data_IF_679919964492
#
_entry.id   IF_679919964492
#
_cell.length_a   1.000
_cell.length_b   1.000
_cell.length_c   1.000
_cell.angle_alpha   90.00
_cell.angle_beta   90.00
_cell.angle_gamma   90.00
#
_symmetry.space_group_name_H-M   'P 1'
#
loop_
_entity.id
_entity.type
_entity.pdbx_description
1 polymer ?
#
# COMPACT_ATOMS: atom_id res chain seq x y z
N UNK A 1 -55.03 -54.64 13.34
CA UNK A 1 -56.42 -53.84 13.52
C UNK A 1 -55.88 -53.36 15.19
N UNK A 2 -55.37 -52.03 15.51
CA UNK A 2 -55.90 -51.51 16.02
C UNK A 2 -54.69 -50.23 16.63
N UNK A 3 -55.03 -49.20 16.43
CA UNK A 3 -54.38 -47.83 16.27
C UNK A 3 -53.84 -46.98 17.63
N UNK A 4 -53.02 -46.13 17.01
CA UNK A 4 -52.72 -45.12 17.75
C UNK A 4 -51.93 -44.78 19.11
N UNK A 5 -51.27 -44.10 19.73
CA UNK A 5 -50.83 -42.79 20.78
C UNK A 5 -49.54 -42.19 20.37
N UNK A 6 -49.16 -41.39 19.68
CA UNK A 6 -49.31 -40.07 19.99
C UNK A 6 -47.92 -39.23 20.35
N UNK A 7 -47.31 -37.96 19.98
CA UNK A 7 -47.30 -37.22 20.74
C UNK A 7 -45.23 -37.37 20.52
N UNK A 8 -44.70 -36.09 20.50
CA UNK A 8 -43.43 -35.56 19.92
C UNK A 8 -42.14 -35.72 18.96
N UNK A 9 -42.39 -35.05 17.83
CA UNK A 9 -41.09 -34.23 17.65
C UNK A 9 -41.11 -33.72 16.84
N UNK A 10 -41.34 -32.71 16.73
CA UNK A 10 -40.82 -31.36 15.25
C UNK A 10 -39.84 -31.57 15.08
N UNK A 11 -39.43 -31.23 13.67
CA UNK A 11 -38.25 -30.61 13.27
C UNK A 11 -38.49 -30.30 11.46
N UNK A 12 -39.14 -28.75 11.59
CA UNK A 12 -38.92 -29.11 9.68
C UNK A 12 -37.47 -28.83 9.02
N UNK A 13 -37.04 -29.83 8.39
CA UNK A 13 -36.17 -29.61 7.82
C UNK A 13 -36.32 -29.41 5.85
N UNK A 14 -36.71 -28.05 6.00
CA UNK A 14 -37.06 -27.32 4.97
C UNK A 14 -36.40 -25.98 5.09
N UNK A 15 -35.52 -25.99 5.07
CA UNK A 15 -34.87 -24.77 4.71
C UNK A 15 -33.47 -24.73 4.01
N UNK A 16 -34.04 -24.64 2.14
CA UNK A 16 -32.93 -24.58 1.32
C UNK A 16 -31.86 -23.67 1.89
N UNK A 17 -30.67 -24.44 1.41
CA UNK A 17 -29.43 -23.64 1.61
C UNK A 17 -29.58 -22.91 0.31
N UNK A 18 -29.39 -21.14 1.15
CA UNK A 18 -28.80 -20.17 0.36
C UNK A 18 -27.72 -20.66 0.58
N UNK A 19 -27.14 -21.31 -0.41
CA UNK A 19 -25.16 -21.36 -0.93
C UNK A 19 -25.06 -19.81 -1.07
N UNK A 20 -24.71 -19.36 -0.10
CA UNK A 20 -23.20 -18.53 -0.14
C UNK A 20 -22.35 -18.87 -1.41
N UNK A 21 -22.75 -18.22 -2.13
CA UNK A 21 -21.77 -18.35 -3.45
C UNK A 21 -20.44 -17.65 -2.69
N UNK A 22 -19.64 -18.42 -2.24
CA UNK A 22 -18.14 -18.34 -1.76
C UNK A 22 -18.20 -17.53 -3.57
N UNK A 23 -17.71 -16.11 -3.44
CA UNK A 23 -17.18 -15.10 -4.46
C UNK A 23 -15.46 -15.60 -4.65
N UNK A 24 -15.40 -16.55 -5.38
CA UNK A 24 -14.06 -15.87 -6.02
C UNK A 24 -13.66 -14.51 -5.08
N UNK A 25 -12.92 -14.04 -4.62
CA UNK A 25 -12.10 -12.99 -4.32
C UNK A 25 -11.23 -12.74 -5.20
N UNK A 26 -11.56 -12.81 -6.55
CA UNK A 26 -10.79 -12.27 -7.86
C UNK A 26 -10.04 -11.22 -6.97
N UNK A 27 -9.37 -10.84 -6.12
CA UNK A 27 -8.32 -9.92 -5.81
C UNK A 27 -7.09 -10.24 -7.47
N UNK A 28 -7.64 -9.51 -7.88
CA UNK A 28 -6.69 -9.43 -8.65
C UNK A 28 -5.57 -9.35 -8.74
N UNK A 29 -4.66 -10.75 -9.44
CA UNK A 29 -3.81 -10.95 -9.04
C UNK A 29 -2.29 -10.01 -9.01
N UNK A 30 -1.86 -8.94 -8.17
CA UNK A 30 -0.96 -8.06 -8.19
C UNK A 30 0.47 -8.88 -8.90
N UNK A 31 0.41 -8.46 -10.22
CA UNK A 31 2.10 -8.98 -10.51
C UNK A 31 3.24 -8.63 -9.40
N UNK A 32 3.73 -10.18 -8.69
CA UNK A 32 4.56 -9.82 -8.11
C UNK A 32 6.00 -9.46 -8.52
N UNK A 33 6.32 -8.54 -8.09
CA UNK A 33 7.22 -7.80 -8.76
C UNK A 33 8.79 -8.98 -8.04
N UNK A 34 9.73 -8.49 -8.72
CA UNK A 34 11.78 -9.23 -8.13
C UNK A 34 12.28 -7.94 -8.01
N UNK A 35 12.04 -7.33 -6.81
CA UNK A 35 13.19 -6.04 -6.46
C UNK A 35 14.68 -6.78 -6.49
N UNK A 36 14.62 -7.60 -6.22
CA UNK A 36 16.30 -8.02 -6.26
C UNK A 36 16.69 -7.89 -7.92
N UNK A 37 16.00 -8.77 -8.88
CA UNK A 37 16.39 -8.17 -10.50
C UNK A 37 16.24 -6.99 -10.75
N UNK A 38 14.98 -6.22 -10.36
CA UNK A 38 14.92 -4.58 -10.32
C UNK A 38 16.06 -3.86 -10.19
N UNK A 39 16.82 -4.21 -8.81
CA UNK A 39 18.10 -3.48 -8.56
C UNK A 39 19.56 -3.58 -9.21
N UNK A 40 19.42 -5.09 -9.95
CA UNK A 40 20.24 -5.76 -10.74
C UNK A 40 20.53 -4.72 -12.13
N UNK A 41 18.97 -5.16 -13.00
CA UNK A 41 18.68 -4.16 -14.40
C UNK A 41 19.13 -2.73 -13.41
N UNK A 42 18.44 -1.66 -12.90
CA UNK A 42 18.95 -0.98 -12.74
C UNK A 42 20.40 -0.27 -12.88
N UNK A 43 20.63 -0.71 -11.91
CA UNK A 43 22.60 -0.89 -12.06
C UNK A 43 22.87 -1.31 -13.22
N UNK A 44 22.42 -2.54 -13.92
CA UNK A 44 23.13 -2.26 -15.49
C UNK A 44 22.68 -0.82 -16.61
N UNK A 45 21.96 -0.49 -15.53
CA UNK A 45 21.25 0.73 -16.97
C UNK A 45 22.16 2.05 -16.12
N UNK A 46 22.93 1.77 -15.17
CA UNK A 46 23.77 2.77 -14.96
C UNK A 46 23.20 3.87 -13.50
N UNK A 47 22.00 3.06 -13.07
CA UNK A 47 21.40 3.60 -11.64
C UNK A 47 21.61 2.87 -10.51
N UNK A 48 22.54 3.56 -9.48
CA UNK A 48 23.51 2.95 -8.39
C UNK A 48 22.32 2.86 -7.32
N UNK A 49 21.59 1.48 -7.32
CA UNK A 49 20.85 1.28 -6.20
C UNK A 49 21.24 0.23 -5.63
N UNK A 50 21.11 0.04 -4.37
CA UNK A 50 21.68 -0.92 -3.07
C UNK A 50 20.28 -1.96 -3.38
N UNK A 51 20.74 -3.29 -2.91
CA UNK A 51 20.20 -4.84 -2.95
C UNK A 51 18.81 -4.16 -1.93
N UNK A 52 17.82 -4.43 -1.91
CA UNK A 52 16.59 -3.84 -1.06
C UNK A 52 16.74 -4.70 0.16
N UNK A 53 16.21 -4.60 0.79
CA UNK A 53 16.51 -5.34 3.09
C UNK A 53 15.14 -5.88 3.04
N UNK A 54 14.74 -6.69 3.33
CA UNK A 54 13.40 -6.75 4.22
C UNK A 54 13.27 -5.62 5.43
N UNK A 55 11.81 -5.48 5.54
CA UNK A 55 11.49 -4.79 5.94
C UNK A 55 10.44 -5.06 6.92
N UNK A 56 10.71 -4.35 8.02
CA UNK A 56 9.72 -4.69 9.16
C UNK A 56 8.33 -5.10 9.06
N UNK A 57 7.61 -4.99 7.80
CA UNK A 57 5.99 -5.32 7.71
C UNK A 57 6.21 -6.78 6.25
N UNK A 58 7.34 -7.31 6.56
CA UNK A 58 7.33 -8.40 5.43
C UNK A 58 7.53 -8.51 3.66
N UNK A 59 7.83 -7.07 3.72
CA UNK A 59 8.01 -6.42 2.19
C UNK A 59 9.20 -6.05 2.11
N UNK A 60 9.91 -5.74 0.84
CA UNK A 60 11.20 -5.53 0.66
C UNK A 60 10.91 -3.76 0.24
N UNK A 61 12.37 -3.16 1.09
CA UNK A 61 12.58 -1.37 1.26
C UNK A 61 14.02 -1.51 0.66
N UNK A 62 13.84 -0.71 -0.51
CA UNK A 62 15.43 -0.06 -0.95
C UNK A 62 15.49 1.10 -0.13
N UNK A 63 16.63 0.96 0.03
CA UNK A 63 17.38 1.84 0.99
C UNK A 63 17.55 3.32 -0.05
N UNK A 64 17.40 4.54 0.56
CA UNK A 64 17.69 5.78 -0.52
C UNK A 64 19.37 5.32 -1.58
N UNK A 65 18.62 5.40 -2.44
CA UNK A 65 20.81 5.52 -3.44
C UNK A 65 21.33 6.28 -2.76
N UNK A 66 22.53 6.26 -2.72
CA UNK A 66 23.26 7.41 -2.33
C UNK A 66 23.51 8.36 -3.99
N UNK A 67 23.01 9.87 -3.86
CA UNK A 67 22.55 10.34 -5.14
C UNK A 67 24.36 10.35 -5.20
N UNK A 68 24.44 10.46 -7.20
CA UNK A 68 25.77 10.87 -7.37
C UNK A 68 26.26 12.20 -7.06
N UNK A 69 26.79 12.32 -5.55
CA UNK A 69 27.30 13.77 -5.29
C UNK A 69 25.86 15.05 -5.04
N UNK A 70 26.47 15.30 -3.99
CA UNK A 70 25.82 16.18 -3.24
C UNK A 70 25.29 17.12 -4.33
N UNK A 71 24.96 17.28 -5.52
CA UNK A 71 24.59 18.40 -6.17
C UNK A 71 24.11 17.85 -7.72
N UNK A 72 23.90 16.43 -8.19
CA UNK A 72 23.28 16.01 -8.80
C UNK A 72 21.75 15.81 -8.71
N UNK A 73 20.86 16.84 -9.80
CA UNK A 73 19.47 16.52 -10.10
C UNK A 73 20.07 14.68 -10.83
N UNK A 74 18.71 14.31 -9.92
CA UNK A 74 18.66 13.03 -10.55
C UNK A 74 18.39 12.64 -12.48
N UNK A 75 19.25 12.10 -12.82
CA UNK A 75 19.23 12.01 -14.51
C UNK A 75 17.57 11.04 -14.72
N UNK A 76 17.07 11.99 -14.98
CA UNK A 76 15.49 11.99 -15.31
C UNK A 76 15.72 10.76 -16.78
N UNK A 77 16.46 10.97 -17.41
CA UNK A 77 16.49 10.60 -18.63
C UNK A 77 17.03 8.85 -18.82
N UNK A 78 17.95 9.04 -17.91
CA UNK A 78 18.61 7.70 -17.44
C UNK A 78 17.99 6.87 -16.67
N UNK A 79 17.16 7.48 -15.91
CA UNK A 79 15.57 6.50 -14.70
C UNK A 79 15.24 6.78 -15.51
N UNK A 80 14.33 7.18 -16.74
CA UNK A 80 13.06 6.68 -17.58
C UNK A 80 12.98 5.83 -18.23
N UNK A 81 14.89 5.17 -18.89
CA UNK A 81 15.40 4.59 -19.82
C UNK A 81 15.24 2.95 -19.00
N UNK A 82 15.97 3.79 -17.71
CA UNK A 82 16.18 2.18 -16.92
C UNK A 82 14.65 1.21 -16.20
N UNK A 83 13.81 2.31 -16.42
CA UNK A 83 12.71 2.07 -15.38
C UNK A 83 11.57 1.16 -16.84
N UNK A 84 11.88 1.84 -17.84
CA UNK A 84 11.31 1.22 -19.37
C UNK A 84 12.28 -0.12 -19.50
N UNK A 85 13.14 -0.46 -19.55
CA UNK A 85 14.10 -1.66 -19.65
C UNK A 85 13.75 -2.52 -18.33
N UNK A 86 13.60 -2.02 -17.13
CA UNK A 86 13.30 -3.28 -15.66
C UNK A 86 12.00 -3.30 -15.74
N UNK A 87 11.05 -2.52 -16.21
CA UNK A 87 9.96 -2.79 -15.62
C UNK A 87 8.97 -4.09 -15.41
N UNK A 88 9.66 -5.22 -16.37
CA UNK A 88 9.29 -6.78 -15.99
C UNK A 88 9.61 -7.23 -14.76
N UNK A 89 10.60 -6.31 -13.65
CA UNK A 89 10.31 -6.73 -12.61
C UNK A 89 10.31 -5.52 -11.60
N UNK A 90 9.01 -4.81 -11.93
CA UNK A 90 8.81 -4.06 -10.81
C UNK A 90 7.31 -4.57 -10.74
N UNK A 91 6.80 -4.38 -9.60
CA UNK A 91 5.17 -4.49 -9.27
C UNK A 91 4.68 -4.11 -10.00
N UNK A 92 3.10 -4.80 -10.61
CA UNK A 92 2.44 -4.48 -11.49
C UNK A 92 3.24 -3.65 -13.42
N UNK A 93 4.22 -4.14 -13.06
CA UNK A 93 5.36 -3.34 -14.47
C UNK A 93 5.47 -1.80 -14.43
N UNK A 94 5.50 -1.83 -12.92
CA UNK A 94 6.00 0.09 -12.57
C UNK A 94 4.60 0.96 -12.89
N UNK A 95 3.41 -0.20 -13.28
CA UNK A 95 2.31 0.93 -13.52
C UNK A 95 1.61 1.27 -12.06
N UNK A 96 1.40 2.53 -11.51
CA UNK A 96 0.57 2.53 -10.77
C UNK A 96 -0.98 2.07 -10.73
N UNK A 97 -1.09 1.41 -9.34
CA UNK A 97 -3.01 1.24 -9.53
C UNK A 97 -3.07 1.64 -7.76
N UNK A 98 -4.43 2.46 -8.55
CA UNK A 98 -4.75 3.29 -7.00
C UNK A 98 -4.98 2.09 -5.79
N UNK A 99 -4.73 2.39 -4.61
CA UNK A 99 -5.33 1.68 -3.54
C UNK A 99 -6.58 1.29 -3.36
N UNK A 100 -7.54 -0.04 -3.01
CA UNK A 100 -8.53 -0.66 -2.91
C UNK A 100 -9.89 0.58 -2.31
N UNK A 101 -10.82 0.44 -2.81
CA UNK A 101 -11.72 1.74 -2.12
C UNK A 101 -12.16 1.60 -0.84
N UNK A 102 -12.02 0.75 0.03
CA UNK A 102 -11.81 0.56 1.42
C UNK A 102 -10.09 1.41 1.73
N UNK A 103 -9.12 0.91 1.15
CA UNK A 103 -8.04 1.35 1.43
C UNK A 103 -7.95 2.98 1.36
N UNK A 104 -8.33 3.17 -0.14
CA UNK A 104 -8.72 4.98 -0.08
C UNK A 104 -9.42 5.67 0.99
N UNK A 105 -10.76 5.10 1.26
CA UNK A 105 -11.37 5.06 2.48
C UNK A 105 -10.61 5.28 3.86
N UNK A 106 -9.65 4.52 4.05
CA UNK A 106 -8.87 4.43 5.47
C UNK A 106 -8.04 5.82 5.09
N UNK A 107 -7.54 5.96 4.05
CA UNK A 107 -6.28 7.03 3.89
C UNK A 107 -6.89 8.47 4.36
N UNK A 108 -8.33 8.28 3.43
CA UNK A 108 -9.28 9.66 3.65
C UNK A 108 -9.34 9.34 5.20
N UNK A 109 -9.61 8.85 5.94
CA UNK A 109 -9.78 8.52 7.58
C UNK A 109 -8.94 9.40 8.32
N UNK A 110 -7.91 8.89 7.87
CA UNK A 110 -6.23 9.37 8.67
C UNK A 110 -6.30 10.85 8.27
N UNK A 111 -6.11 11.00 6.73
CA UNK A 111 -6.18 12.63 6.63
C UNK A 111 -7.22 13.19 7.56
N UNK A 112 -8.42 12.91 7.37
CA UNK A 112 -9.69 14.04 8.50
C UNK A 112 -8.97 13.81 9.37
N UNK A 113 -8.27 12.76 10.20
CA UNK A 113 -7.89 12.80 11.57
C UNK A 113 -7.02 13.89 11.69
N UNK A 114 -6.29 13.97 11.09
CA UNK A 114 -5.58 14.98 11.27
C UNK A 114 -5.74 16.52 10.98
N UNK A 115 -6.70 16.79 10.29
CA UNK A 115 -7.39 17.78 10.09
C UNK A 115 -7.97 18.65 11.26
N UNK A 116 -8.84 17.14 11.92
CA UNK A 116 -9.38 16.97 13.27
C UNK A 116 -7.94 17.71 14.28
N UNK A 117 -7.37 17.62 14.13
CA UNK A 117 -6.05 17.82 15.31
C UNK A 117 -5.68 18.93 14.86
N UNK A 118 -6.05 19.59 13.87
CA UNK A 118 -5.53 21.19 13.19
C UNK A 118 -4.73 21.23 12.81
N UNK A 119 -4.24 20.23 12.03
CA UNK A 119 -2.79 20.20 10.43
C UNK A 119 -3.19 20.51 9.08
N UNK A 120 -3.09 21.15 8.31
CA UNK A 120 -3.36 21.65 6.96
C UNK A 120 -2.80 20.27 6.57
N UNK A 121 -4.18 18.89 6.74
CA UNK A 121 -3.67 17.61 5.50
C UNK A 121 -4.95 17.61 4.41
N UNK A 122 -4.23 18.32 3.00
CA UNK A 122 -5.27 17.82 2.06
C UNK A 122 -5.85 16.39 1.81
N UNK A 123 -7.29 16.17 1.07
CA UNK A 123 -7.59 15.14 0.76
C UNK A 123 -6.88 14.65 -0.13
N UNK A 124 -6.34 12.85 -0.47
CA UNK A 124 -5.73 12.31 -0.80
C UNK A 124 -6.21 12.34 -2.41
N UNK A 125 -5.73 12.31 -3.37
CA UNK A 125 -5.57 12.33 -4.89
C UNK A 125 -5.44 10.59 -5.26
N UNK A 126 -6.24 10.33 -5.76
CA UNK A 126 -5.30 8.47 -6.00
C UNK A 126 -5.19 8.42 -7.52
N UNK A 127 -5.69 9.01 -7.89
CA UNK A 127 -5.47 9.51 -9.62
C UNK A 127 -4.14 10.07 -9.62
N UNK A 128 -3.19 9.56 -11.66
CA UNK A 128 -2.14 10.08 -11.66
C UNK A 128 -0.87 9.89 -11.19
N UNK A 129 -0.57 8.72 -10.66
CA UNK A 129 0.47 8.93 -9.72
C UNK A 129 1.39 8.81 -8.68
N UNK A 130 0.61 9.77 -7.71
CA UNK A 130 0.26 9.84 -6.20
C UNK A 130 1.61 11.27 -6.08
N UNK A 131 1.59 12.06 -7.24
CA UNK A 131 2.17 13.07 -6.69
C UNK A 131 0.99 14.17 -6.16
N UNK A 132 1.30 14.07 -4.92
CA UNK A 132 0.98 15.06 -3.79
C UNK A 132 1.28 16.56 -4.27
N UNK A 133 0.49 17.22 -4.34
CA UNK A 133 0.57 18.64 -4.86
C UNK A 133 1.28 18.97 -3.47
N UNK A 134 2.33 20.01 -4.27
CA UNK A 134 3.14 20.48 -2.54
C UNK A 134 2.51 21.48 -1.76
N UNK A 135 2.19 20.48 -1.08
CA UNK A 135 1.67 21.31 0.45
C UNK A 135 2.69 21.43 1.55
N UNK A 136 2.41 22.63 2.24
CA UNK A 136 3.26 22.48 3.19
C UNK A 136 2.83 21.90 4.94
N UNK A 137 3.58 20.84 5.19
CA UNK A 137 3.61 19.22 5.55
C UNK A 137 3.83 20.03 7.30
N UNK A 138 2.94 19.73 8.09
CA UNK A 138 3.52 20.28 9.48
C UNK A 138 5.04 19.78 9.47
N UNK A 139 5.53 20.20 11.02
CA UNK A 139 6.59 19.63 11.07
C UNK A 139 7.05 18.18 11.90
N UNK A 140 7.18 17.26 11.03
CA UNK A 140 7.00 15.97 10.88
C UNK A 140 8.21 15.46 12.64
N UNK A 141 8.81 16.27 13.09
CA UNK A 141 9.97 16.20 13.88
C UNK A 141 9.40 16.64 15.23
N UNK A 142 8.80 17.50 15.28
CA UNK A 142 7.74 17.97 16.47
C UNK A 142 6.97 16.68 17.38
N UNK A 143 7.23 16.42 18.56
CA UNK A 143 6.64 15.05 19.23
C UNK A 143 5.48 15.25 19.26
N UNK A 144 4.23 16.24 19.56
CA UNK A 144 2.84 16.43 18.80
C UNK A 144 2.70 16.07 18.06
N UNK A 145 3.43 16.67 16.69
CA UNK A 145 2.47 15.90 15.40
C UNK A 145 2.78 14.31 15.41
N UNK A 146 3.94 13.75 15.89
CA UNK A 146 4.21 12.28 16.11
C UNK A 146 3.33 11.75 16.46
N UNK A 147 2.98 12.01 18.28
CA UNK A 147 1.59 11.39 18.98
C UNK A 147 0.66 12.01 17.99
N UNK A 148 0.29 12.69 17.35
CA UNK A 148 -1.10 13.10 16.18
C UNK A 148 -1.11 12.20 15.55
N UNK A 149 0.19 11.79 14.60
CA UNK A 149 0.26 10.43 13.43
C UNK A 149 -0.12 9.35 13.76
N UNK A 150 0.05 9.30 14.94
CA UNK A 150 0.21 7.83 15.66
C UNK A 150 -1.07 7.56 16.41
N UNK A 151 -2.07 8.81 16.48
CA UNK A 151 -3.34 8.27 16.82
C UNK A 151 -4.16 8.46 16.38
N UNK A 152 -3.56 9.24 14.65
CA UNK A 152 -4.58 9.09 13.32
C UNK A 152 -4.13 7.74 12.70
N UNK A 153 -3.71 6.52 13.57
CA UNK A 153 -2.74 5.50 12.30
C UNK A 153 -2.05 5.69 11.44
N UNK A 154 -1.25 6.71 11.35
CA UNK A 154 -0.22 6.79 9.99
C UNK A 154 0.93 6.45 10.58
N UNK A 155 1.51 5.40 11.71
CA UNK A 155 2.64 5.08 11.83
C UNK A 155 3.39 4.59 10.94
N UNK A 156 2.85 4.09 9.44
CA UNK A 156 3.49 3.67 8.45
C UNK A 156 4.08 4.61 7.59
N UNK A 157 3.70 5.38 7.85
CA UNK A 157 4.14 6.77 7.04
C UNK A 157 6.12 7.54 7.46
N UNK A 158 5.63 7.15 9.01
CA UNK A 158 6.88 7.85 9.60
C UNK A 158 7.94 6.88 9.90
N UNK A 159 7.62 5.59 9.59
CA UNK A 159 8.88 4.33 9.94
C UNK A 159 9.79 4.83 8.48
N UNK A 160 8.94 5.07 7.43
CA UNK A 160 9.50 4.73 5.84
C UNK A 160 10.71 5.81 5.74
N UNK A 161 10.54 7.29 6.55
CA UNK A 161 11.77 8.15 6.83
C UNK A 161 12.31 7.93 8.03
N UNK A 162 12.84 7.01 8.51
CA UNK A 162 13.39 6.64 10.05
C UNK A 162 14.48 5.36 9.26
N UNK A 163 14.58 5.51 8.03
CA UNK A 163 16.30 4.81 7.94
C UNK A 163 17.39 5.98 7.87
N UNK A 164 17.58 6.44 8.77
CA UNK A 164 19.21 6.99 8.70
C UNK A 164 20.09 7.04 9.58
#
# INVERSE_FOLDING_TARGET
>A
MKSTIAVLLALLMALTACGSKEQPNDAGQDKKGDPIKLAQCMREHGINMPDPKEGEGGGFVFEAAPGDGENAAPDMEKMNAAHEACKQYMENGGEYKPPSPEEQDKIRQQAKCMRDKGYNWPDPKFEGGGMAESIELPDMEDDKVKQDMKDCGMEGFATSRRAG
#
